data_IF_228968288209
#
_entry.id   IF_228968288209
#
_cell.length_a   1.000
_cell.length_b   1.000
_cell.length_c   1.000
_cell.angle_alpha   90.00
_cell.angle_beta   90.00
_cell.angle_gamma   90.00
#
_symmetry.space_group_name_H-M   'P 1'
#
loop_
_entity.id
_entity.type
_entity.pdbx_description
1 polymer ?
#
# COMPACT_ATOMS: atom_id res chain seq x y z
N UNK A 1 -23.16 41.21 12.09
CA UNK A 1 -22.02 40.54 13.09
C UNK A 1 -22.37 38.92 13.49
N UNK A 2 -21.40 38.45 12.83
CA UNK A 2 -21.44 36.93 12.47
C UNK A 2 -20.23 36.25 13.87
N UNK A 3 -20.22 35.25 14.51
CA UNK A 3 -19.35 35.19 15.45
C UNK A 3 -18.73 33.90 14.42
N UNK A 4 -17.50 33.62 14.44
CA UNK A 4 -17.02 32.35 13.48
C UNK A 4 -16.57 31.36 14.88
N UNK A 5 -17.44 30.84 14.96
CA UNK A 5 -17.16 29.58 15.74
C UNK A 5 -16.05 28.49 14.97
N UNK A 6 -15.10 28.32 15.57
CA UNK A 6 -13.95 27.43 14.68
C UNK A 6 -14.28 26.04 15.12
N UNK A 7 -15.12 25.06 14.27
CA UNK A 7 -15.50 23.66 14.52
C UNK A 7 -14.37 23.09 14.70
N UNK A 8 -13.84 23.06 15.89
CA UNK A 8 -12.50 21.80 15.98
C UNK A 8 -12.80 20.53 15.74
N UNK A 9 -12.67 19.31 14.61
CA UNK A 9 -13.01 18.22 14.90
C UNK A 9 -12.30 17.62 16.05
N UNK A 10 -13.22 16.82 17.15
CA UNK A 10 -12.89 16.47 18.53
C UNK A 10 -12.11 15.51 18.64
N UNK A 11 -10.70 16.38 18.53
CA UNK A 11 -9.32 15.23 19.00
C UNK A 11 -9.29 14.62 20.42
N UNK A 12 -9.82 13.85 20.50
CA UNK A 12 -9.69 13.13 22.78
C UNK A 12 -7.90 13.10 22.86
N UNK A 13 -8.25 14.21 23.79
CA UNK A 13 -6.68 14.47 24.61
C UNK A 13 -6.65 13.38 25.04
N UNK A 14 -5.96 12.49 24.87
CA UNK A 14 -5.03 11.29 26.52
C UNK A 14 -4.80 12.02 27.38
N UNK A 15 -5.63 11.62 28.51
CA UNK A 15 -5.43 12.11 29.96
C UNK A 15 -4.27 11.97 30.64
N UNK A 16 -2.76 12.02 29.79
CA UNK A 16 -1.71 11.43 30.54
C UNK A 16 -1.55 11.68 32.01
N UNK A 17 -1.98 10.57 32.96
CA UNK A 17 -2.04 10.58 34.35
C UNK A 17 -0.34 11.19 34.86
N UNK A 18 -0.03 11.99 35.09
CA UNK A 18 1.23 12.74 35.61
C UNK A 18 0.77 12.65 37.39
N UNK A 19 1.76 11.70 37.64
CA UNK A 19 2.18 11.64 39.26
C UNK A 19 3.44 12.75 39.08
N UNK A 20 3.64 13.68 39.70
CA UNK A 20 5.05 14.23 41.04
C UNK A 20 4.86 15.53 41.15
N UNK A 21 4.90 15.53 42.70
CA UNK A 21 5.57 16.39 43.40
C UNK A 21 5.44 18.15 43.34
N UNK A 22 5.33 18.94 44.16
CA UNK A 22 5.49 20.17 44.86
C UNK A 22 6.98 20.96 44.74
N UNK A 23 7.36 22.45 44.44
CA UNK A 23 7.91 22.97 44.66
C UNK A 23 7.28 24.32 43.80
N UNK A 24 7.94 24.85 45.12
CA UNK A 24 7.21 26.31 45.46
C UNK A 24 8.32 27.76 44.66
N UNK A 25 8.63 28.20 44.51
CA UNK A 25 9.48 29.47 44.38
C UNK A 25 8.57 31.06 43.44
N UNK A 26 8.38 31.71 43.83
CA UNK A 26 7.80 33.04 43.66
C UNK A 26 9.23 33.66 43.16
N UNK A 27 9.00 34.63 42.40
CA UNK A 27 10.08 35.61 41.68
C UNK A 27 9.61 36.51 40.38
N UNK A 28 9.28 38.00 40.36
CA UNK A 28 8.97 39.09 39.36
C UNK A 28 9.74 39.37 38.46
N UNK A 29 9.24 40.03 37.77
CA UNK A 29 9.56 40.96 36.42
C UNK A 29 9.90 40.91 35.00
N UNK A 30 8.79 41.57 34.70
CA UNK A 30 8.65 42.18 33.01
C UNK A 30 9.68 42.26 32.34
N UNK A 31 10.33 41.92 30.80
CA UNK A 31 10.64 42.87 30.23
C UNK A 31 10.38 42.44 28.43
N UNK A 32 10.06 43.12 27.72
CA UNK A 32 9.86 42.71 26.55
C UNK A 32 11.29 42.24 25.26
N UNK A 33 11.16 41.21 25.00
CA UNK A 33 12.43 41.33 24.02
C UNK A 33 11.51 39.94 22.80
N UNK A 34 11.30 40.55 21.32
CA UNK A 34 11.34 39.61 20.23
C UNK A 34 12.47 38.70 20.08
N UNK A 35 12.19 37.59 19.72
CA UNK A 35 13.22 36.90 18.52
C UNK A 35 12.84 36.90 17.32
N UNK A 36 13.91 36.74 16.46
CA UNK A 36 14.02 35.73 15.09
C UNK A 36 13.32 35.01 14.95
N UNK A 37 13.09 34.28 13.43
CA UNK A 37 12.16 32.62 13.63
C UNK A 37 13.31 31.97 14.12
N UNK A 38 13.10 30.95 14.67
CA UNK A 38 14.01 29.87 14.93
C UNK A 38 12.88 28.91 14.15
N UNK A 39 14.33 28.08 13.20
CA UNK A 39 13.98 26.99 12.33
C UNK A 39 13.48 25.98 12.78
N UNK A 40 12.65 25.91 12.49
CA UNK A 40 11.53 24.37 12.79
C UNK A 40 12.48 23.36 12.90
N UNK A 41 12.80 22.44 13.26
CA UNK A 41 13.25 20.62 13.26
C UNK A 41 11.87 20.05 13.04
N UNK A 42 12.37 19.84 11.76
CA UNK A 42 11.07 18.63 10.99
C UNK A 42 11.05 17.48 11.73
N UNK A 43 9.90 17.24 12.13
CA UNK A 43 9.39 15.35 12.91
C UNK A 43 9.90 14.81 11.90
N UNK A 44 10.67 14.43 10.81
CA UNK A 44 10.83 12.98 10.28
C UNK A 44 11.49 12.53 10.66
N UNK A 45 12.63 12.47 11.48
CA UNK A 45 13.32 12.11 11.53
C UNK A 45 12.87 10.43 12.55
N UNK A 46 11.45 10.04 12.58
CA UNK A 46 11.00 9.08 14.08
C UNK A 46 10.98 8.32 12.86
N UNK A 47 10.37 8.39 11.53
CA UNK A 47 9.96 7.28 10.62
C UNK A 47 11.41 6.77 9.55
N UNK A 48 12.94 7.65 9.63
CA UNK A 48 13.71 7.62 9.12
C UNK A 48 15.02 6.43 9.88
N UNK A 49 14.35 7.52 11.28
CA UNK A 49 15.67 6.20 12.46
C UNK A 49 15.09 4.72 12.79
N UNK A 50 13.91 4.03 12.50
CA UNK A 50 13.33 2.91 12.52
C UNK A 50 13.85 2.37 11.54
N UNK A 51 13.77 3.05 10.02
CA UNK A 51 14.53 2.15 9.05
C UNK A 51 15.56 1.87 9.19
N UNK A 52 16.80 3.19 9.68
CA UNK A 52 18.19 3.04 9.92
C UNK A 52 18.49 1.71 11.13
N UNK A 53 17.80 1.99 12.21
CA UNK A 53 17.69 1.42 13.09
C UNK A 53 17.78 -0.22 12.85
N UNK A 54 16.15 -0.38 12.07
CA UNK A 54 16.27 -2.03 11.35
C UNK A 54 17.34 -2.22 10.36
N UNK A 55 18.05 -1.58 9.75
CA UNK A 55 19.02 -1.78 8.86
C UNK A 55 20.23 -2.13 9.19
N UNK A 56 20.43 -1.27 10.46
CA UNK A 56 21.78 -2.03 11.03
C UNK A 56 21.50 -2.52 11.80
N UNK A 57 20.95 -2.95 12.15
CA UNK A 57 20.64 -4.53 13.28
C UNK A 57 20.67 -5.20 12.18
N UNK A 58 19.94 -5.38 10.92
CA UNK A 58 20.10 -6.81 10.00
C UNK A 58 21.54 -6.46 9.51
N UNK A 59 21.62 -5.34 9.34
CA UNK A 59 23.23 -5.74 8.44
C UNK A 59 24.17 -6.57 9.35
N UNK A 60 24.34 -6.17 10.60
CA UNK A 60 25.38 -6.73 11.24
C UNK A 60 24.72 -8.23 11.83
N UNK A 61 23.19 -8.59 11.99
CA UNK A 61 22.91 -10.13 11.71
C UNK A 61 23.28 -10.67 10.05
N UNK A 62 23.01 -9.99 9.66
CA UNK A 62 23.39 -10.12 8.05
C UNK A 62 24.55 -10.48 7.09
N UNK A 63 25.69 -9.52 7.79
CA UNK A 63 27.01 -9.99 7.70
C UNK A 63 27.71 -11.25 8.61
N UNK A 64 27.01 -11.47 9.67
CA UNK A 64 27.96 -12.57 10.25
C UNK A 64 27.09 -13.93 9.80
N UNK A 65 25.24 -14.12 9.23
CA UNK A 65 25.10 -15.33 9.02
C UNK A 65 24.96 -15.45 6.98
N UNK A 66 25.17 -14.31 6.45
CA UNK A 66 25.22 -14.35 5.11
C UNK A 66 26.62 -14.22 4.14
N UNK A 67 27.35 -13.08 5.17
CA UNK A 67 28.72 -13.02 4.42
C UNK A 67 29.91 -14.10 5.15
N UNK A 68 29.63 -14.98 5.76
CA UNK A 68 30.65 -16.00 5.99
C UNK A 68 30.70 -16.96 4.77
N UNK A 69 29.55 -17.58 4.65
CA UNK A 69 29.21 -18.75 3.69
C UNK A 69 29.62 -18.13 2.57
N UNK A 70 28.91 -17.08 1.98
CA UNK A 70 29.17 -16.05 0.78
C UNK A 70 31.23 -15.97 0.54
N UNK A 71 31.48 -15.68 1.40
CA UNK A 71 33.25 -15.54 1.95
C UNK A 71 33.96 -16.57 2.18
N UNK A 72 33.13 -18.03 2.60
CA UNK A 72 33.92 -18.76 2.41
C UNK A 72 33.91 -19.66 1.17
N UNK A 73 32.65 -19.33 0.00
CA UNK A 73 32.48 -19.66 -1.33
C UNK A 73 33.62 -19.20 -2.35
N UNK A 74 33.70 -17.35 -1.99
CA UNK A 74 34.55 -16.81 -2.46
C UNK A 74 35.91 -16.87 -2.05
N UNK A 75 36.28 -17.27 -0.44
CA UNK A 75 37.68 -17.64 -0.82
C UNK A 75 37.95 -18.99 -1.31
N UNK A 76 37.16 -19.60 -1.19
CA UNK A 76 37.43 -21.55 -1.59
C UNK A 76 37.71 -20.75 -3.31
N UNK A 77 36.49 -20.14 -4.21
CA UNK A 77 36.54 -19.44 -5.60
C UNK A 77 38.16 -18.89 -6.04
N UNK A 78 38.76 -18.00 -4.79
CA UNK A 78 39.88 -17.40 -5.03
C UNK A 78 41.43 -18.14 -4.59
N UNK A 79 41.26 -19.42 -3.86
CA UNK A 79 42.19 -20.27 -4.01
C UNK A 79 42.39 -21.21 -4.84
N UNK A 80 41.17 -21.34 -5.70
CA UNK A 80 41.37 -22.38 -6.74
C UNK A 80 41.89 -21.91 -7.63
N UNK A 81 42.01 -20.58 -8.02
CA UNK A 81 42.69 -19.72 -9.03
C UNK A 81 43.76 -19.80 -8.63
N UNK A 82 44.49 -20.09 -7.61
CA UNK A 82 46.41 -20.13 -7.74
C UNK A 82 47.00 -21.63 -8.02
N UNK A 83 46.30 -22.31 -7.80
CA UNK A 83 46.45 -24.22 -8.19
C UNK A 83 46.55 -24.62 -9.48
N UNK A 84 47.22 -24.94 -10.41
CA UNK A 84 47.21 -25.09 -11.85
C UNK A 84 46.85 -26.99 -11.88
N UNK A 85 46.13 -27.19 -10.18
CA UNK A 85 45.60 -28.77 -10.40
C UNK A 85 44.46 -29.42 -10.62
N UNK A 86 44.34 -29.97 -11.73
CA UNK A 86 43.00 -30.99 -11.85
C UNK A 86 41.90 -30.51 -11.50
N UNK A 87 41.28 -29.63 -12.06
CA UNK A 87 39.71 -29.54 -12.28
C UNK A 87 38.45 -30.03 -12.48
N UNK A 88 38.67 -31.07 -12.99
CA UNK A 88 37.67 -32.48 -13.36
C UNK A 88 36.69 -32.80 -12.11
N UNK A 89 37.47 -33.12 -10.91
CA UNK A 89 36.63 -33.88 -9.55
C UNK A 89 35.73 -32.43 -8.98
N UNK A 90 36.25 -31.30 -8.96
CA UNK A 90 35.89 -30.38 -8.35
C UNK A 90 34.64 -29.59 -9.03
N UNK A 91 34.70 -29.74 -10.40
CA UNK A 91 33.38 -29.49 -11.22
C UNK A 91 32.53 -30.25 -10.73
N UNK A 92 32.52 -31.24 -10.54
CA UNK A 92 31.84 -32.55 -10.76
C UNK A 92 31.27 -32.69 -8.80
N UNK A 93 31.98 -32.37 -8.00
CA UNK A 93 31.82 -31.97 -6.71
C UNK A 93 30.92 -30.67 -6.56
N UNK A 94 31.33 -29.69 -6.81
CA UNK A 94 30.33 -28.15 -7.13
C UNK A 94 29.10 -28.57 -7.83
N UNK A 95 29.40 -29.22 -8.63
CA UNK A 95 27.65 -29.62 -9.80
C UNK A 95 26.86 -30.84 -8.73
N UNK A 96 27.35 -31.96 -8.19
CA UNK A 96 26.82 -32.69 -7.16
C UNK A 96 26.18 -31.59 -5.55
N UNK A 97 26.79 -30.93 -5.36
CA UNK A 97 26.55 -29.93 -3.76
C UNK A 97 25.67 -28.67 -4.14
N UNK A 98 25.39 -28.95 -5.62
CA UNK A 98 23.87 -27.42 -5.62
C UNK A 98 22.98 -28.22 -5.25
N UNK A 99 22.68 -29.72 -5.37
CA UNK A 99 21.84 -30.39 -5.08
C UNK A 99 22.16 -30.60 -3.89
N UNK A 100 23.12 -30.81 -2.92
CA UNK A 100 23.03 -30.84 -1.37
C UNK A 100 23.12 -29.51 -0.93
N UNK A 101 23.84 -28.45 -1.23
CA UNK A 101 23.38 -27.25 -0.90
C UNK A 101 21.73 -27.03 -0.74
N UNK A 102 21.22 -26.87 -2.00
CA UNK A 102 19.62 -26.62 -1.64
C UNK A 102 18.61 -27.52 -0.90
N UNK A 103 19.07 -28.67 -0.80
CA UNK A 103 18.67 -29.70 0.19
C UNK A 103 18.86 -29.42 1.64
N UNK A 104 20.23 -28.99 2.01
CA UNK A 104 20.72 -28.63 3.64
C UNK A 104 20.94 -27.29 3.52
N UNK A 105 20.85 -26.27 2.49
CA UNK A 105 20.51 -24.88 3.25
C UNK A 105 18.67 -24.52 2.81
N UNK A 106 17.37 -24.84 3.59
CA UNK A 106 16.54 -24.12 3.49
C UNK A 106 16.11 -23.25 2.92
N UNK A 107 17.12 -22.27 3.07
CA UNK A 107 17.12 -20.71 2.49
C UNK A 107 17.97 -20.40 1.33
N UNK A 108 18.37 -21.17 0.43
CA UNK A 108 19.02 -21.12 -0.68
C UNK A 108 17.65 -21.62 -1.44
N UNK A 109 16.50 -22.38 -1.32
CA UNK A 109 15.39 -22.50 -2.21
C UNK A 109 15.24 -20.98 -2.73
N UNK A 110 15.81 -20.21 -3.16
CA UNK A 110 15.31 -19.25 -3.62
C UNK A 110 14.27 -19.42 -5.10
N UNK A 111 13.61 -18.95 -5.15
CA UNK A 111 12.46 -19.28 -6.24
C UNK A 111 13.57 -18.18 -7.53
N UNK A 112 12.69 -18.98 -8.83
CA UNK A 112 13.31 -17.81 -9.99
C UNK A 112 12.96 -16.64 -10.12
N UNK A 113 13.19 -15.65 -10.23
CA UNK A 113 12.95 -14.31 -10.18
C UNK A 113 12.14 -14.49 -11.79
N UNK A 114 10.91 -13.90 -11.57
CA UNK A 114 10.05 -13.57 -12.55
C UNK A 114 10.22 -12.34 -13.53
N UNK A 115 10.23 -12.15 -15.05
CA UNK A 115 10.38 -11.28 -15.30
C UNK A 115 9.22 -10.09 -15.61
N UNK A 116 9.08 -8.27 -15.92
CA UNK A 116 8.36 -7.91 -15.81
C UNK A 116 6.88 -8.07 -16.54
N UNK A 117 6.67 -8.78 -17.54
CA UNK A 117 6.03 -9.33 -18.88
C UNK A 117 5.67 -10.63 -18.06
N UNK A 118 6.51 -11.58 -16.86
CA UNK A 118 5.70 -12.89 -16.78
C UNK A 118 4.44 -12.58 -16.35
N UNK A 119 3.60 -13.43 -16.36
CA UNK A 119 2.41 -13.47 -15.64
C UNK A 119 2.42 -13.93 -14.03
N UNK A 120 1.39 -12.89 -13.06
CA UNK A 120 1.80 -13.81 -12.08
C UNK A 120 0.15 -14.15 -11.36
N UNK A 121 0.77 -14.60 -10.19
CA UNK A 121 -0.87 -15.42 -10.03
C UNK A 121 -2.09 -14.07 -9.49
N UNK A 122 -1.92 -13.15 -9.04
CA UNK A 122 -2.86 -12.05 -8.26
C UNK A 122 -2.36 -10.72 -8.32
N UNK A 123 -3.31 -9.81 -8.83
CA UNK A 123 -3.41 -8.72 -8.62
C UNK A 123 -4.39 -8.23 -7.29
N UNK A 124 -4.19 -7.72 -5.97
CA UNK A 124 -4.91 -7.65 -5.40
C UNK A 124 -4.94 -5.87 -5.15
N UNK A 125 -6.24 -5.03 -5.48
CA UNK A 125 -6.41 -3.61 -5.72
C UNK A 125 -7.46 -3.61 -4.11
N UNK A 126 -6.96 -2.37 -4.04
CA UNK A 126 -8.09 -1.66 -2.76
C UNK A 126 -7.58 -0.20 -2.68
N UNK A 127 -8.66 0.63 -2.11
CA UNK A 127 -8.25 2.17 -1.74
C UNK A 127 -6.69 1.93 -0.71
N UNK A 128 -6.81 3.56 -1.01
CA UNK A 128 -5.57 4.06 0.26
C UNK A 128 -6.01 3.39 1.36
N UNK A 129 -5.40 2.85 2.29
CA UNK A 129 -6.00 2.94 3.93
C UNK A 129 -7.08 2.01 4.16
N UNK A 130 -7.20 0.95 3.26
CA UNK A 130 -8.28 0.00 3.70
C UNK A 130 -7.27 -1.19 3.63
N UNK A 131 -6.11 -1.13 4.31
CA UNK A 131 -5.56 -2.33 4.57
C UNK A 131 -4.50 -3.12 3.62
N UNK A 132 -4.21 -2.19 2.15
CA UNK A 132 -3.72 -3.42 1.60
C UNK A 132 -2.16 -3.72 2.04
N UNK A 133 -1.15 -2.97 2.63
CA UNK A 133 0.11 -3.71 3.46
C UNK A 133 -0.50 -4.15 4.54
N UNK A 134 -1.11 -4.68 5.12
CA UNK A 134 -1.70 -5.98 6.13
C UNK A 134 -2.42 -7.00 5.08
N UNK A 135 -3.23 -7.19 4.52
CA UNK A 135 -2.75 -8.18 3.59
C UNK A 135 -1.66 -8.43 2.78
N UNK A 136 -0.59 -7.56 2.30
CA UNK A 136 0.49 -8.28 1.37
C UNK A 136 1.34 -8.84 2.84
N UNK A 137 0.94 -8.44 3.96
CA UNK A 137 2.03 -9.08 5.03
C UNK A 137 1.34 -10.41 5.72
N UNK A 138 0.16 -10.02 5.32
CA UNK A 138 -1.02 -11.66 5.87
C UNK A 138 -0.47 -12.69 5.63
N UNK A 139 -0.18 -12.39 3.76
CA UNK A 139 -0.23 -13.25 2.38
C UNK A 139 1.49 -14.26 3.15
N UNK A 140 2.47 -12.89 2.71
CA UNK A 140 4.06 -13.18 3.02
C UNK A 140 3.73 -13.74 4.21
N UNK A 141 3.72 -13.47 5.22
CA UNK A 141 3.74 -13.79 6.64
C UNK A 141 3.45 -15.10 7.30
N UNK A 142 2.11 -15.07 6.60
CA UNK A 142 1.39 -16.37 7.46
C UNK A 142 1.63 -17.98 6.32
N UNK A 143 1.54 -17.47 5.16
CA UNK A 143 1.34 -18.51 3.78
C UNK A 143 2.38 -18.78 3.75
N UNK A 144 3.58 -17.43 3.93
CA UNK A 144 5.02 -17.73 2.44
C UNK A 144 4.61 -17.32 1.34
N UNK A 145 3.55 -16.69 0.58
CA UNK A 145 3.55 -16.15 -0.51
C UNK A 145 4.38 -14.65 -1.13
N UNK A 146 5.34 -14.76 -2.27
CA UNK A 146 6.23 -13.90 -2.39
C UNK A 146 5.18 -12.68 -2.87
N UNK A 147 4.56 -12.13 -2.22
CA UNK A 147 3.63 -11.05 -2.31
C UNK A 147 4.32 -8.97 -1.78
N UNK A 148 4.08 -8.79 -3.02
CA UNK A 148 4.56 -7.04 -2.39
C UNK A 148 3.03 -6.24 -2.56
N UNK A 149 3.84 -5.47 -1.44
CA UNK A 149 2.85 -4.37 -0.81
C UNK A 149 3.07 -2.92 -1.96
N UNK A 150 2.56 -2.26 -2.72
CA UNK A 150 2.62 -1.44 -3.72
C UNK A 150 3.90 -1.64 -5.04
N UNK A 151 4.19 -3.05 -5.21
CA UNK A 151 5.61 -3.65 -5.54
C UNK A 151 5.47 -4.53 -6.33
N UNK A 152 5.27 -4.53 -7.64
CA UNK A 152 5.19 -5.84 -8.20
C UNK A 152 7.10 -6.60 -9.27
N UNK A 153 8.10 -5.34 -8.64
CA UNK A 153 9.02 -5.86 -9.40
C UNK A 153 9.82 -7.20 -8.25
N UNK A 154 9.68 -8.20 -9.44
CA UNK A 154 10.48 -9.37 -8.71
C UNK A 154 12.18 -9.81 -8.43
N UNK A 155 12.74 -8.63 -9.08
CA UNK A 155 14.08 -8.92 -9.45
C UNK A 155 14.88 -7.94 -8.31
N UNK A 156 14.10 -7.05 -8.01
CA UNK A 156 14.55 -6.52 -6.56
C UNK A 156 13.70 -6.95 -5.12
N UNK A 157 12.74 -7.41 -5.03
CA UNK A 157 11.69 -7.25 -4.22
C UNK A 157 11.06 -8.43 -3.69
N UNK A 158 11.45 -9.64 -4.30
CA UNK A 158 10.41 -10.72 -4.57
C UNK A 158 9.42 -11.21 -4.51
N UNK A 159 8.67 -10.46 -5.32
CA UNK A 159 7.14 -10.26 -5.29
C UNK A 159 7.10 -11.30 -6.95
N UNK A 160 7.36 -12.41 -6.48
CA UNK A 160 7.06 -13.54 -7.86
C UNK A 160 5.53 -13.42 -8.00
N UNK A 161 4.46 -13.74 -7.11
CA UNK A 161 3.38 -14.55 -6.86
C UNK A 161 1.89 -13.17 -7.28
N UNK A 162 2.62 -12.25 -6.62
CA UNK A 162 1.85 -11.19 -7.19
C UNK A 162 1.70 -9.64 -6.13
N UNK A 163 0.77 -8.92 -6.10
CA UNK A 163 0.98 -7.63 -5.80
C UNK A 163 -0.35 -7.32 -4.60
N UNK A 164 -0.27 -6.24 -3.87
CA UNK A 164 -1.21 -5.35 -3.14
C UNK A 164 -0.95 -4.47 -3.44
N UNK A 165 -2.17 -3.42 -4.13
CA UNK A 165 -1.57 -2.23 -4.73
C UNK A 165 -2.72 -0.97 -4.70
N UNK A 166 -3.29 0.16 -4.00
CA UNK A 166 -4.48 0.71 -3.96
C UNK A 166 -3.83 1.47 -5.95
N UNK A 167 -2.40 2.09 -5.91
CA UNK A 167 -1.89 2.31 -6.96
C UNK A 167 -2.51 1.70 -8.22
N UNK A 168 -2.20 0.64 -8.58
CA UNK A 168 -2.39 -0.78 -9.24
C UNK A 168 -3.88 -0.21 -9.85
N UNK A 169 -4.76 -0.21 -9.06
CA UNK A 169 -6.22 0.67 -9.38
C UNK A 169 -6.71 1.36 -11.00
N UNK A 170 -5.67 1.99 -10.92
CA UNK A 170 -5.74 2.94 -12.22
C UNK A 170 -5.81 1.49 -13.24
N UNK A 171 -5.61 0.93 -13.57
CA UNK A 171 -5.92 -0.15 -14.54
C UNK A 171 -7.19 -0.35 -14.74
N UNK A 172 -8.23 -0.40 -13.62
CA UNK A 172 -9.43 -0.09 -13.96
C UNK A 172 -10.64 0.83 -14.14
N UNK A 173 -9.43 1.93 -14.04
CA UNK A 173 -9.96 3.12 -14.28
C UNK A 173 -11.16 3.36 -15.51
N UNK A 174 -11.92 3.45 -16.04
CA UNK A 174 -12.55 4.31 -17.23
C UNK A 174 -11.56 4.79 -17.91
N UNK A 175 -11.28 4.58 -19.17
CA UNK A 175 -10.64 5.60 -20.02
C UNK A 175 -11.12 5.90 -20.88
N UNK A 176 -11.42 7.28 -21.48
CA UNK A 176 -12.05 7.74 -22.86
C UNK A 176 -10.77 7.65 -23.88
N UNK A 177 -10.41 6.90 -24.59
CA UNK A 177 -9.82 6.61 -25.23
C UNK A 177 -10.10 7.77 -26.31
N UNK A 178 -10.75 8.92 -26.43
CA UNK A 178 -10.63 9.89 -27.17
C UNK A 178 -10.32 11.18 -27.17
N UNK A 179 -10.36 10.81 -25.62
CA UNK A 179 -9.82 11.92 -24.72
C UNK A 179 -8.55 12.79 -24.56
N UNK A 180 -8.09 13.77 -25.42
CA UNK A 180 -6.77 14.75 -24.73
C UNK A 180 -6.51 14.62 -23.52
N UNK A 181 -7.57 14.72 -22.20
CA UNK A 181 -7.25 14.48 -21.34
C UNK A 181 -6.78 13.90 -20.32
N UNK A 182 -6.51 12.69 -20.69
CA UNK A 182 -5.44 11.40 -20.54
C UNK A 182 -4.61 11.77 -20.35
N UNK A 183 -3.59 12.04 -21.26
CA UNK A 183 -2.45 12.35 -21.72
C UNK A 183 -1.83 13.54 -20.85
N UNK A 184 -2.80 14.62 -20.96
CA UNK A 184 -2.81 15.61 -19.93
C UNK A 184 -2.76 15.22 -18.33
N UNK A 185 -2.91 14.31 -17.61
CA UNK A 185 -3.53 14.18 -16.41
C UNK A 185 -1.94 13.28 -16.16
N UNK A 186 -1.78 11.98 -17.49
CA UNK A 186 -0.57 11.50 -17.11
C UNK A 186 1.17 12.71 -16.62
N UNK A 187 0.82 13.69 -17.77
CA UNK A 187 1.98 14.56 -17.99
C UNK A 187 1.65 15.39 -16.60
N UNK A 188 0.76 15.78 -15.75
CA UNK A 188 0.73 16.25 -14.35
C UNK A 188 0.89 14.95 -13.29
N UNK A 189 0.46 13.94 -13.42
CA UNK A 189 1.18 13.16 -12.50
C UNK A 189 2.91 12.88 -12.57
N UNK A 190 3.51 12.74 -13.46
CA UNK A 190 4.71 12.32 -13.75
C UNK A 190 5.63 13.95 -13.68
N UNK A 191 4.95 15.12 -13.74
CA UNK A 191 5.62 16.26 -13.65
C UNK A 191 5.47 16.90 -12.01
N UNK A 192 4.07 16.68 -11.44
CA UNK A 192 3.52 17.31 -10.61
C UNK A 192 3.42 16.35 -9.61
N UNK A 193 3.55 15.29 -9.58
CA UNK A 193 3.82 14.10 -8.34
C UNK A 193 4.64 14.27 -7.65
N UNK A 194 4.60 14.32 -6.15
CA UNK A 194 5.71 14.06 -4.90
C UNK A 194 5.36 12.97 -5.08
N UNK A 195 6.63 11.96 -4.40
CA UNK A 195 6.74 10.67 -3.42
C UNK A 195 5.51 10.63 -2.77
N UNK A 196 5.05 11.97 -1.86
CA UNK A 196 4.56 11.21 -0.91
C UNK A 196 2.58 11.12 -1.70
N UNK A 197 2.57 11.25 -2.86
CA UNK A 197 1.40 10.55 -3.35
C UNK A 197 1.30 9.15 -3.69
N UNK A 198 2.36 8.39 -2.95
CA UNK A 198 2.13 6.90 -2.99
C UNK A 198 2.55 6.02 -4.21
N UNK A 199 3.29 7.03 -5.39
CA UNK A 199 3.37 6.07 -6.46
C UNK A 199 5.04 6.40 -7.22
N UNK A 200 5.75 5.13 -7.12
CA UNK A 200 7.21 5.58 -7.71
C UNK A 200 6.98 4.55 -9.15
N UNK A 201 7.67 4.94 -9.85
CA UNK A 201 7.85 3.55 -11.61
C UNK A 201 8.46 2.55 -10.70
N UNK A 202 9.74 2.93 -10.13
CA UNK A 202 9.77 1.23 -9.60
C UNK A 202 9.03 0.38 -8.88
N UNK A 203 7.82 0.78 -8.71
CA UNK A 203 6.48 0.24 -8.04
C UNK A 203 6.41 -1.04 -9.47
N UNK A 204 6.60 -0.53 -10.53
CA UNK A 204 6.24 -1.62 -11.89
C UNK A 204 7.41 -2.49 -12.21
N UNK A 205 8.28 -1.74 -11.75
CA UNK A 205 9.51 -2.74 -12.75
C UNK A 205 10.96 -2.11 -12.28
N UNK A 206 12.11 -2.78 -12.55
CA UNK A 206 13.40 -2.56 -12.19
C UNK A 206 13.56 -1.45 -12.66
N UNK A 207 13.96 0.01 -12.49
CA UNK A 207 13.96 1.24 -12.91
C UNK A 207 15.30 1.35 -13.56
N UNK A 208 15.38 2.04 -14.30
CA UNK A 208 16.99 2.32 -15.00
C UNK A 208 17.51 3.82 -14.57
N UNK A 209 16.69 4.44 -13.66
CA UNK A 209 17.11 6.01 -13.18
C UNK A 209 17.70 5.05 -11.97
N UNK A 210 18.65 6.28 -11.37
CA UNK A 210 19.71 6.46 -10.07
C UNK A 210 18.40 6.50 -8.83
N UNK A 211 18.79 5.57 -8.10
CA UNK A 211 18.03 5.87 -7.08
C UNK A 211 18.45 6.56 -5.80
N UNK A 212 19.66 7.41 -6.21
CA UNK A 212 20.51 8.53 -5.40
C UNK A 212 19.63 9.97 -5.85
N UNK A 213 19.19 9.71 -6.54
CA UNK A 213 18.34 11.21 -7.18
C UNK A 213 16.84 10.89 -7.00
N UNK A 214 16.06 12.21 -6.12
CA UNK A 214 15.11 12.67 -5.91
C UNK A 214 14.27 12.83 -7.20
N UNK A 215 13.51 12.19 -7.73
CA UNK A 215 12.24 12.55 -8.69
C UNK A 215 12.60 13.25 -9.88
N UNK A 216 13.57 13.09 -10.72
CA UNK A 216 14.44 13.42 -12.00
C UNK A 216 13.41 13.41 -13.15
N UNK A 217 14.18 14.20 -14.34
CA UNK A 217 13.31 13.84 -15.01
C UNK A 217 13.91 12.72 -15.98
N UNK A 218 14.53 11.51 -15.35
CA UNK A 218 14.66 10.22 -15.70
C UNK A 218 13.37 9.45 -15.02
N UNK A 219 12.82 9.62 -14.01
CA UNK A 219 11.52 9.09 -13.25
C UNK A 219 10.39 9.43 -13.71
N UNK A 220 10.52 11.05 -14.19
CA UNK A 220 9.36 11.70 -14.94
C UNK A 220 9.23 11.25 -15.99
N UNK A 221 9.96 10.81 -16.42
CA UNK A 221 10.15 9.65 -18.17
C UNK A 221 9.46 8.51 -17.80
N UNK A 222 10.21 7.35 -16.87
CA UNK A 222 9.57 6.52 -16.69
C UNK A 222 8.01 6.64 -16.07
N UNK A 223 7.56 7.61 -15.28
CA UNK A 223 6.47 7.85 -14.85
C UNK A 223 5.29 7.46 -15.91
N UNK A 224 5.56 8.54 -16.77
CA UNK A 224 4.88 8.69 -18.18
C UNK A 224 4.94 7.31 -18.88
N UNK A 225 5.86 6.98 -19.02
CA UNK A 225 5.75 5.77 -19.91
C UNK A 225 4.85 4.57 -19.31
N UNK A 226 5.08 4.10 -18.13
CA UNK A 226 4.27 3.45 -16.78
C UNK A 226 2.71 3.62 -17.29
N UNK A 227 2.62 4.96 -16.65
CA UNK A 227 1.39 5.16 -16.57
C UNK A 227 0.51 5.36 -18.07
N UNK A 228 1.33 5.52 -19.48
CA UNK A 228 0.50 5.36 -20.39
C UNK A 228 0.07 4.17 -20.66
N UNK A 229 0.79 2.90 -20.57
CA UNK A 229 0.59 1.37 -20.60
C UNK A 229 0.10 0.79 -19.43
N UNK A 230 -0.60 1.38 -18.36
CA UNK A 230 -0.92 0.61 -17.09
C UNK A 230 -2.49 1.49 -17.31
N UNK A 231 -2.35 2.71 -17.58
CA UNK A 231 -4.06 3.50 -17.16
C UNK A 231 -5.06 3.06 -18.40
N UNK A 232 -5.87 2.57 -17.31
CA UNK A 232 -7.19 1.92 -18.29
C UNK A 232 -6.79 0.67 -19.13
N UNK A 233 -5.74 0.60 -18.70
CA UNK A 233 -5.36 -1.05 -19.74
C UNK A 233 -6.51 -2.14 -19.61
N UNK A 234 -7.11 -2.51 -18.54
CA UNK A 234 -7.88 -3.77 -18.32
C UNK A 234 -9.12 -3.44 -19.26
N UNK A 235 -9.34 -2.09 -19.39
CA UNK A 235 -10.66 -1.61 -20.38
C UNK A 235 -10.34 -1.79 -22.17
N UNK A 236 -8.85 -1.63 -22.10
CA UNK A 236 -8.55 -2.46 -23.83
C UNK A 236 -8.49 -3.45 -24.43
N UNK A 237 -9.27 -3.62 -25.79
CA UNK A 237 -9.44 -4.78 -26.36
C UNK A 237 -8.02 -6.12 -26.13
N UNK A 238 -7.09 -5.36 -25.76
CA UNK A 238 -5.71 -5.78 -25.57
C UNK A 238 -5.27 -5.98 -24.28
N UNK A 239 -5.57 -5.74 -23.58
CA UNK A 239 -5.68 -5.76 -21.67
C UNK A 239 -4.16 -5.35 -21.27
N UNK A 240 -3.58 -5.63 -20.33
CA UNK A 240 -2.89 -5.02 -19.51
C UNK A 240 -1.58 -6.02 -20.20
N UNK A 241 -0.80 -5.89 -21.39
CA UNK A 241 -0.02 -6.55 -21.47
C UNK A 241 1.29 -6.47 -20.97
N UNK A 242 2.10 -5.30 -19.93
CA UNK A 242 3.16 -4.80 -19.51
C UNK A 242 3.31 -6.00 -18.65
N UNK A 243 2.23 -6.30 -17.61
CA UNK A 243 2.42 -7.04 -16.14
C UNK A 243 1.31 -7.72 -15.94
N UNK A 244 0.69 -8.87 -16.96
CA UNK A 244 -0.55 -9.65 -16.71
C UNK A 244 -0.35 -10.24 -15.63
N UNK A 245 -1.63 -10.44 -14.82
CA UNK A 245 -2.00 -11.27 -13.60
C UNK A 245 -3.45 -12.01 -13.90
N UNK A 246 -3.41 -13.16 -13.34
CA UNK A 246 -3.78 -14.28 -13.81
C UNK A 246 -5.26 -14.08 -13.13
N UNK A 247 -5.74 -13.46 -12.01
CA UNK A 247 -6.59 -13.15 -11.47
C UNK A 247 -6.30 -11.34 -10.94
N UNK A 248 -7.67 -10.92 -10.74
CA UNK A 248 -7.74 -9.54 -10.28
C UNK A 248 -8.71 -9.13 -9.18
N UNK A 249 -8.52 -9.44 -8.06
CA UNK A 249 -9.19 -8.58 -6.81
C UNK A 249 -9.34 -7.63 -6.15
N UNK A 250 -10.45 -7.30 -5.62
CA UNK A 250 -10.98 -5.75 -5.34
C UNK A 250 -10.84 -6.16 -3.34
N UNK A 251 -9.95 -5.70 -2.88
CA UNK A 251 -9.98 -5.70 -1.26
C UNK A 251 -11.04 -4.67 -1.15
N UNK A 252 -11.92 -4.72 -0.34
CA UNK A 252 -12.61 -3.61 0.42
C UNK A 252 -12.78 -3.57 1.84
N UNK A 253 -12.67 -2.58 2.52
CA UNK A 253 -12.70 -2.33 4.30
C UNK A 253 -14.02 -1.23 4.08
N UNK A 254 -13.96 -1.15 5.43
CA UNK A 254 -16.13 -0.80 5.85
C UNK A 254 -15.65 0.73 4.92
N UNK A 255 -15.99 1.69 4.67
CA UNK A 255 -15.96 2.40 3.85
C UNK A 255 -16.05 4.14 4.76
N UNK A 256 -15.99 3.90 6.03
CA UNK A 256 -16.20 4.82 7.40
C UNK A 256 -15.20 4.82 7.72
N UNK A 257 -14.95 3.45 8.00
CA UNK A 257 -13.31 3.02 8.78
C UNK A 257 -12.15 3.56 7.92
N UNK A 258 -12.40 3.40 6.03
CA UNK A 258 -11.41 4.13 5.61
C UNK A 258 -11.38 5.23 5.22
N UNK A 259 -12.28 5.71 5.50
CA UNK A 259 -12.61 7.46 5.43
C UNK A 259 -11.74 7.75 6.56
N UNK A 260 -12.00 7.64 7.94
CA UNK A 260 -11.70 8.08 9.47
C UNK A 260 -9.63 7.90 9.02
N UNK A 261 -9.29 6.51 8.34
CA UNK A 261 -7.87 6.37 8.49
C UNK A 261 -7.27 7.58 7.57
N UNK A 262 -7.82 8.28 6.12
CA UNK A 262 -7.30 8.59 5.50
C UNK A 262 -7.62 10.37 6.15
N UNK A 263 -8.98 10.55 6.57
CA UNK A 263 -8.40 11.82 7.68
C UNK A 263 -7.26 12.22 8.57
N UNK A 264 -7.10 11.21 9.04
CA UNK A 264 -6.37 10.83 10.16
C UNK A 264 -4.48 11.08 9.25
N UNK A 265 -4.59 10.71 8.34
CA UNK A 265 -3.35 10.54 7.43
C UNK A 265 -3.18 11.97 6.83
N UNK A 266 -4.28 12.42 6.07
CA UNK A 266 -3.89 13.72 5.35
C UNK A 266 -4.61 15.47 5.68
N UNK A 267 -5.83 14.94 6.57
CA UNK A 267 -6.18 16.30 6.82
C UNK A 267 -5.72 17.40 7.99
N UNK A 268 -5.61 18.17 7.83
CA UNK A 268 -4.15 19.01 8.62
C UNK A 268 -3.22 18.94 8.08
N UNK A 269 -2.33 18.28 7.65
CA UNK A 269 -1.06 17.81 7.20
C UNK A 269 -0.59 18.06 6.48
N UNK A 270 0.69 18.26 6.49
CA UNK A 270 1.56 19.35 5.08
C UNK A 270 1.54 18.05 4.25
N UNK A 271 0.72 16.41 3.82
CA UNK A 271 0.35 15.87 2.97
C UNK A 271 -1.31 15.91 2.42
N UNK A 272 -1.85 17.09 2.58
CA UNK A 272 -3.16 17.62 2.49
C UNK A 272 -3.26 17.94 0.59
N UNK A 273 -2.11 18.64 0.52
CA UNK A 273 -2.44 18.98 -1.21
C UNK A 273 -1.89 18.14 -1.91
N UNK A 274 -0.60 16.79 -1.45
CA UNK A 274 -0.55 16.05 -2.21
C UNK A 274 -2.15 15.19 -2.28
N UNK A 275 -2.43 14.77 -1.55
CA UNK A 275 -3.62 14.13 -1.51
C UNK A 275 -4.85 14.86 -2.80
N UNK A 276 -4.78 16.23 -2.57
CA UNK A 276 -6.30 17.16 -3.37
C UNK A 276 -5.72 17.00 -4.40
N UNK A 277 -4.80 16.93 -4.79
CA UNK A 277 -3.67 16.80 -6.39
C UNK A 277 -3.83 15.73 -6.83
N UNK A 278 -3.73 14.63 -6.18
CA UNK A 278 -3.65 13.05 -6.34
C UNK A 278 -5.53 12.98 -6.78
N UNK A 279 -6.39 13.07 -5.92
CA UNK A 279 -7.78 12.83 -6.20
C UNK A 279 -8.47 14.15 -7.70
N UNK A 280 -7.88 15.17 -7.44
CA UNK A 280 -7.89 15.83 -9.21
C UNK A 280 -7.59 15.39 -10.22
N UNK A 281 -6.47 14.72 -10.10
CA UNK A 281 -5.65 13.92 -11.14
C UNK A 281 -6.94 12.53 -11.16
N UNK A 282 -6.88 11.95 -10.43
CA UNK A 282 -7.91 10.68 -10.48
C UNK A 282 -9.35 11.10 -11.26
N UNK A 283 -10.26 11.63 -10.63
CA UNK A 283 -11.73 11.77 -10.16
C UNK A 283 -12.39 13.38 -10.72
N UNK A 284 -11.14 14.73 -10.81
CA UNK A 284 -11.47 16.12 -10.80
C UNK A 284 -12.15 16.01 -12.05
N UNK A 285 -12.70 15.44 -13.08
CA UNK A 285 -13.44 15.48 -13.95
C UNK A 285 -15.13 15.45 -13.60
N UNK A 286 -15.11 14.31 -12.95
CA UNK A 286 -16.78 13.65 -11.99
C UNK A 286 -16.89 15.00 -11.16
N UNK A 287 -16.18 16.22 -10.42
CA UNK A 287 -15.91 16.84 -9.60
C UNK A 287 -15.79 18.41 -9.78
N UNK A 288 -16.52 18.85 -10.77
CA UNK A 288 -16.20 20.00 -10.97
C UNK A 288 -16.18 20.86 -9.89
N UNK A 289 -16.77 20.86 -8.87
CA UNK A 289 -16.60 21.79 -7.21
C UNK A 289 -16.06 21.69 -6.44
N UNK A 290 -14.90 20.80 -6.90
CA UNK A 290 -13.96 19.95 -5.72
C UNK A 290 -12.70 21.30 -4.83
N UNK A 291 -13.23 22.47 -5.38
CA UNK A 291 -12.82 23.38 -4.97
C UNK A 291 -13.58 23.93 -3.42
N UNK A 292 -14.89 23.41 -3.62
CA UNK A 292 -15.78 23.95 -2.48
C UNK A 292 -16.08 22.23 -1.21
N UNK A 293 -15.15 21.83 -1.79
CA UNK A 293 -15.33 20.09 -0.63
C UNK A 293 -13.94 20.77 0.56
N UNK A 294 -14.46 19.90 1.74
CA UNK A 294 -13.89 19.74 2.93
C UNK A 294 -12.87 19.00 2.63
N UNK A 295 -11.76 18.77 3.58
CA UNK A 295 -10.87 17.22 3.29
C UNK A 295 -11.92 16.44 3.72
N UNK A 296 -12.72 16.35 4.63
CA UNK A 296 -13.72 15.16 4.67
C UNK A 296 -13.95 14.83 3.41
N UNK A 297 -14.95 15.54 2.78
CA UNK A 297 -16.01 15.22 2.00
C UNK A 297 -14.75 14.95 0.63
N UNK A 298 -13.95 15.45 0.36
CA UNK A 298 -12.85 15.02 -0.41
C UNK A 298 -12.49 13.40 -0.38
N UNK A 299 -12.00 13.24 0.85
CA UNK A 299 -11.73 11.68 1.47
C UNK A 299 -12.64 11.22 1.33
N UNK A 300 -13.76 11.74 1.84
CA UNK A 300 -15.50 10.69 1.39
C UNK A 300 -14.99 10.28 -0.22
N UNK A 301 -15.16 11.32 -0.78
CA UNK A 301 -15.48 10.87 -2.32
C UNK A 301 -14.44 10.07 -3.08
N UNK A 302 -12.89 10.19 -2.76
CA UNK A 302 -12.14 9.07 -2.85
C UNK A 302 -12.84 7.99 -3.02
N UNK A 303 -13.07 7.78 -1.21
CA UNK A 303 -13.17 6.12 -1.22
C UNK A 303 -14.53 5.81 -2.08
N UNK A 304 -15.82 6.95 -2.47
CA UNK A 304 -16.97 6.17 -3.07
C UNK A 304 -15.98 5.94 -4.35
N UNK A 305 -15.83 7.23 -5.27
CA UNK A 305 -15.04 6.84 -6.79
C UNK A 305 -14.39 5.92 -7.06
N UNK A 306 -13.57 5.68 -6.09
CA UNK A 306 -12.48 4.65 -6.37
C UNK A 306 -13.30 3.05 -6.35
N UNK A 307 -14.03 2.81 -5.38
CA UNK A 307 -14.20 1.71 -5.21
C UNK A 307 -16.07 1.62 -6.12
N UNK A 308 -16.69 2.27 -7.24
CA UNK A 308 -17.72 2.24 -7.98
C UNK A 308 -16.79 2.07 -8.87
N UNK A 309 -15.66 2.60 -9.22
CA UNK A 309 -14.88 1.99 -10.46
C UNK A 309 -14.62 0.64 -10.38
N UNK A 310 -14.30 0.09 -9.42
CA UNK A 310 -13.67 -1.15 -9.56
C UNK A 310 -15.07 -2.03 -9.16
N UNK A 311 -15.98 -1.94 -8.63
CA UNK A 311 -17.63 -2.64 -8.69
C UNK A 311 -17.95 -2.77 -10.11
N UNK A 312 -17.71 -1.10 -10.86
CA UNK A 312 -17.86 -1.21 -11.92
C UNK A 312 -17.08 -2.29 -13.25
N UNK A 313 -15.56 -2.41 -12.88
CA UNK A 313 -14.64 -3.40 -13.71
C UNK A 313 -14.92 -4.94 -13.27
N UNK A 314 -15.63 -5.05 -11.87
CA UNK A 314 -16.46 -6.42 -11.39
C UNK A 314 -17.52 -7.02 -12.53
N UNK A 315 -18.14 -6.05 -12.64
CA UNK A 315 -19.41 -6.48 -13.33
C UNK A 315 -19.37 -6.64 -14.37
N UNK A 316 -17.89 -5.69 -15.59
CA UNK A 316 -17.44 -6.22 -15.98
C UNK A 316 -16.62 -7.42 -16.98
N UNK A 317 -16.53 -8.30 -16.17
CA UNK A 317 -15.66 -9.22 -15.66
C UNK A 317 -13.97 -9.07 -15.59
N UNK A 318 -13.75 -7.50 -15.57
CA UNK A 318 -12.14 -7.20 -15.27
C UNK A 318 -11.35 -7.55 -14.06
N UNK A 319 -12.28 -7.62 -13.17
CA UNK A 319 -12.02 -8.20 -11.80
C UNK A 319 -12.58 -9.40 -11.62
N UNK A 320 -11.91 -10.31 -10.81
CA UNK A 320 -12.87 -11.81 -10.81
C UNK A 320 -13.73 -11.61 -9.67
N UNK A 321 -13.40 -10.99 -8.51
CA UNK A 321 -14.33 -11.10 -7.49
C UNK A 321 -13.97 -10.10 -5.92
N UNK A 322 -14.84 -9.88 -5.30
CA UNK A 322 -14.18 -9.01 -4.13
C UNK A 322 -14.50 -9.70 -2.69
N UNK A 323 -13.77 -9.19 -2.04
CA UNK A 323 -13.85 -9.48 -0.70
C UNK A 323 -13.53 -8.69 0.63
N UNK A 324 -13.85 -9.19 1.75
CA UNK A 324 -13.81 -7.89 2.99
C UNK A 324 -12.89 -7.72 3.42
N UNK A 325 -11.72 -7.53 4.17
CA UNK A 325 -10.43 -7.30 4.79
C UNK A 325 -11.24 -8.06 6.25
N UNK A 326 -12.22 -7.47 6.57
CA UNK A 326 -12.18 -7.63 7.70
C UNK A 326 -13.16 -9.08 8.10
N UNK A 327 -13.75 -9.67 6.86
CA UNK A 327 -14.57 -10.86 7.06
C UNK A 327 -13.68 -12.46 6.39
N UNK A 328 -12.25 -11.66 6.10
CA UNK A 328 -11.10 -12.55 5.12
C UNK A 328 -10.06 -12.73 5.96
N UNK A 329 -9.85 -14.38 5.60
CA UNK A 329 -8.21 -14.71 6.26
C UNK A 329 -7.31 -14.96 5.40
N UNK A 330 -6.22 -15.14 5.67
CA UNK A 330 -5.46 -14.72 4.55
C UNK A 330 -5.53 -16.45 3.89
N UNK A 331 -5.80 -17.66 4.29
CA UNK A 331 -6.35 -18.84 3.48
C UNK A 331 -6.94 -18.19 2.75
N UNK A 332 -8.34 -17.76 3.11
CA UNK A 332 -9.08 -17.22 2.22
C UNK A 332 -8.89 -16.81 1.12
N UNK A 333 -8.28 -15.61 1.14
CA UNK A 333 -7.39 -14.69 -0.05
C UNK A 333 -6.64 -15.35 -0.37
N UNK A 334 -5.91 -15.91 -0.22
CA UNK A 334 -4.86 -17.06 -1.17
C UNK A 334 -6.11 -18.31 -2.08
N UNK A 335 -7.09 -18.75 -1.85
CA UNK A 335 -7.98 -19.72 -2.37
C UNK A 335 -8.75 -18.21 -3.33
N UNK A 336 -9.22 -17.67 -2.98
CA UNK A 336 -10.11 -16.70 -4.40
C UNK A 336 -8.64 -15.72 -5.34
N UNK A 337 -7.88 -15.67 -4.88
CA UNK A 337 -6.17 -15.50 -5.81
C UNK A 337 -5.77 -16.48 -7.02
N UNK A 338 -6.75 -17.95 -5.82
CA UNK A 338 -6.56 -19.05 -7.01
C UNK A 338 -5.27 -19.96 -6.91
N UNK A 339 -4.35 -19.44 -5.87
CA UNK A 339 -3.14 -20.56 -5.35
C UNK A 339 -3.77 -21.46 -5.11
N UNK A 340 -5.08 -22.38 -4.36
CA UNK A 340 -5.40 -23.35 -4.46
C UNK A 340 -5.96 -24.53 -5.19
N UNK A 341 -5.90 -23.83 -6.51
CA UNK A 341 -6.56 -24.62 -7.44
C UNK A 341 -5.44 -25.06 -8.26
N UNK A 342 -4.93 -26.02 -8.78
CA UNK A 342 -4.16 -27.11 -9.67
C UNK A 342 -4.72 -26.38 -11.08
N UNK A 343 -5.48 -25.96 -11.64
CA UNK A 343 -5.62 -25.99 -13.12
C UNK A 343 -5.59 -24.15 -13.31
N UNK A 344 -5.75 -23.43 -11.98
CA UNK A 344 -5.16 -21.91 -11.65
C UNK A 344 -4.07 -21.50 -11.80
N UNK A 345 -3.21 -22.09 -11.18
CA UNK A 345 -1.65 -21.79 -11.08
C UNK A 345 -0.75 -21.17 -11.96
N UNK A 346 -0.21 -20.30 -11.83
CA UNK A 346 1.05 -19.64 -12.62
C UNK A 346 1.56 -20.62 -12.24
N UNK A 347 2.35 -20.76 -11.00
CA UNK A 347 3.48 -21.23 -10.17
C UNK A 347 3.17 -22.73 -9.11
N UNK A 348 3.59 -23.72 -10.07
CA UNK A 348 3.00 -25.28 -9.26
C UNK A 348 3.50 -25.41 -7.72
N UNK A 349 4.71 -24.87 -7.28
CA UNK A 349 4.99 -24.82 -5.68
C UNK A 349 3.75 -24.09 -4.57
N UNK A 350 3.25 -23.09 -4.88
CA UNK A 350 2.46 -22.15 -4.50
C UNK A 350 1.25 -22.92 -4.00
N UNK A 351 0.84 -24.27 -4.60
CA UNK A 351 -0.55 -24.85 -4.28
C UNK A 351 0.02 -25.86 -3.31
N UNK A 352 0.98 -26.31 -3.14
CA UNK A 352 1.65 -27.47 -2.07
C UNK A 352 1.41 -26.37 -0.81
N UNK A 353 2.41 -25.22 -1.03
CA UNK A 353 2.18 -24.50 0.22
C UNK A 353 1.28 -24.10 1.15
N UNK A 354 0.72 -23.17 -0.51
CA UNK A 354 -1.43 -23.14 0.30
C UNK A 354 -2.21 -24.28 0.97
N UNK A 355 -2.02 -25.82 0.88
CA UNK A 355 -2.36 -26.28 1.21
C UNK A 355 -2.14 -27.33 2.23
N UNK A 356 -0.26 -26.88 2.79
CA UNK A 356 0.13 -27.27 3.82
C UNK A 356 0.04 -26.31 5.40
N UNK A 357 0.07 -24.59 4.72
CA UNK A 357 -0.24 -23.98 5.80
C UNK A 357 -1.97 -23.71 5.65
N UNK A 358 -3.01 -23.93 5.10
CA UNK A 358 -4.31 -23.81 5.00
C UNK A 358 -5.07 -24.93 5.70
N UNK A 359 -4.52 -26.30 5.79
CA UNK A 359 -5.08 -27.09 5.88
C UNK A 359 -4.69 -28.01 7.28
N UNK A 360 -3.34 -28.07 7.79
CA UNK A 360 -2.58 -27.77 8.91
C UNK A 360 -3.36 -27.72 10.19
N UNK A 361 -3.79 -28.48 10.87
CA UNK A 361 -4.79 -28.09 12.18
C UNK A 361 -3.80 -27.08 13.15
N UNK A 362 -2.51 -27.03 12.91
CA UNK A 362 -1.76 -26.39 13.80
C UNK A 362 -1.59 -25.20 13.36
N UNK A 363 -1.92 -24.59 12.23
CA UNK A 363 -1.33 -23.02 11.91
C UNK A 363 -2.37 -22.91 12.05
N UNK A 364 -3.10 -21.79 13.22
CA UNK A 364 -4.45 -21.32 13.40
C UNK A 364 -4.06 -20.29 13.14
N UNK A 365 -2.98 -19.68 12.68
CA UNK A 365 -2.19 -18.00 11.52
C UNK A 365 -3.69 -17.93 10.64
N UNK A 366 -3.68 -18.47 9.55
CA UNK A 366 -3.83 -18.78 8.33
C UNK A 366 -5.26 -18.68 8.48
N UNK A 367 -5.92 -19.42 9.51
CA UNK A 367 -7.22 -18.86 9.51
C UNK A 367 -7.69 -17.95 10.63
N UNK A 368 -7.11 -17.49 11.08
CA UNK A 368 -7.51 -16.01 11.96
C UNK A 368 -7.90 -14.83 10.88
N UNK A 369 -9.01 -14.16 11.42
CA UNK A 369 -9.43 -13.21 10.08
C UNK A 369 -8.35 -12.28 10.37
N UNK A 370 -7.93 -11.56 8.89
CA UNK A 370 -6.96 -10.30 9.00
C UNK A 370 -7.65 -9.35 9.81
N UNK A 371 -7.70 -9.37 10.84
CA UNK A 371 -7.90 -7.95 11.79
C UNK A 371 -6.67 -7.37 11.93
N UNK A 372 -7.14 -5.83 11.62
CA UNK A 372 -6.66 -4.81 11.44
C UNK A 372 -5.42 -5.25 13.19
N UNK A 373 -4.52 -5.46 12.84
CA UNK A 373 -3.25 -5.61 13.76
C UNK A 373 -3.61 -4.00 14.88
N UNK A 374 -3.63 -4.58 16.09
CA UNK A 374 -4.38 -4.04 17.27
C UNK A 374 -4.16 -2.05 16.98
N UNK A 375 -3.35 -1.62 16.19
CA UNK A 375 -3.27 -0.19 16.16
C UNK A 375 -3.21 0.13 14.01
N UNK A 376 -4.25 0.23 13.73
CA UNK A 376 -3.99 1.15 12.61
C UNK A 376 -2.91 2.44 12.99
N UNK A 377 -2.11 2.01 12.78
CA UNK A 377 -0.92 2.64 13.02
C UNK A 377 -1.18 4.29 12.67
N UNK A 378 -1.61 4.97 11.63
CA UNK A 378 -2.27 5.58 11.74
C UNK A 378 -3.37 6.76 11.85
N UNK A 379 -4.21 6.17 12.28
CA UNK A 379 -5.59 6.48 12.76
C UNK A 379 -5.45 6.27 14.42
N UNK A 380 -5.12 5.13 15.00
CA UNK A 380 -4.91 5.13 16.09
C UNK A 380 -6.20 6.08 17.49
N UNK A 381 -7.60 5.73 16.62
CA UNK A 381 -8.78 6.39 17.41
C UNK A 381 -8.26 7.57 17.57
N UNK A 382 -7.59 8.24 16.67
CA UNK A 382 -7.63 9.88 16.59
C UNK A 382 -8.70 10.42 15.68
N UNK A 383 -9.99 9.92 14.67
CA UNK A 383 -10.54 10.29 13.92
C UNK A 383 -11.77 8.91 14.41
N UNK A 384 -13.12 9.51 14.97
CA UNK A 384 -13.73 8.30 14.59
C UNK A 384 -15.25 8.91 14.10
N UNK A 385 -15.76 8.49 13.11
CA UNK A 385 -16.49 9.12 12.33
C UNK A 385 -18.12 8.34 12.58
N UNK A 386 -19.59 9.04 12.47
CA UNK A 386 -20.72 8.50 12.40
C UNK A 386 -21.33 8.96 10.96
N UNK A 387 -22.67 8.69 10.34
CA UNK A 387 -23.22 9.19 9.40
C UNK A 387 -23.83 10.86 9.30
N UNK A 388 -23.91 10.44 10.43
CA UNK A 388 -24.36 12.48 10.62
C UNK A 388 -23.18 13.27 10.57
N UNK A 389 -21.71 13.07 10.52
CA UNK A 389 -20.59 13.61 10.53
C UNK A 389 -20.09 13.80 8.79
N UNK A 390 -21.33 13.15 7.94
CA UNK A 390 -21.81 13.50 6.69
C UNK A 390 -22.34 14.45 6.05
N UNK A 391 -22.82 15.35 6.98
CA UNK A 391 -24.35 16.16 6.76
C UNK A 391 -23.47 17.26 6.34
N UNK A 392 -24.47 18.46 5.12
CA UNK A 392 -23.56 19.47 4.95
C UNK A 392 -23.36 20.22 6.07
N UNK A 393 -22.59 21.80 5.85
CA UNK A 393 -22.64 22.47 6.59
C UNK A 393 -21.57 21.68 8.39
N UNK A 394 -20.83 20.63 8.01
CA UNK A 394 -20.06 20.08 9.26
C UNK A 394 -18.95 20.26 8.68
N UNK A 395 -17.71 19.90 9.85
CA UNK A 395 -16.38 19.58 9.52
C UNK A 395 -15.62 20.52 8.02
N UNK A 396 -16.21 21.78 8.31
CA UNK A 396 -15.74 22.99 7.35
C UNK A 396 -16.17 22.52 5.80
N UNK A 397 -17.57 21.76 6.05
CA UNK A 397 -18.23 21.83 4.41
C UNK A 397 -18.61 23.25 3.91
N UNK A 398 -18.70 23.67 2.85
CA UNK A 398 -19.61 24.49 2.05
C UNK A 398 -20.87 24.13 1.93
N UNK A 399 -21.19 23.32 1.92
CA UNK A 399 -23.16 22.95 2.13
C UNK A 399 -23.66 23.31 2.94
N UNK A 400 -25.06 23.33 2.46
CA UNK A 400 -25.98 23.93 3.42
C UNK A 400 -26.42 23.22 4.77
N UNK A 401 -26.30 23.24 6.05
CA UNK A 401 -26.56 22.99 6.87
C UNK A 401 -27.56 21.67 6.49
N UNK A 402 -27.59 20.61 7.30
CA UNK A 402 -28.84 19.36 6.75
C UNK A 402 -28.69 18.74 5.17
N UNK A 403 -28.25 18.96 4.51
CA UNK A 403 -27.97 18.73 3.17
C UNK A 403 -27.47 16.95 3.49
N UNK A 404 -28.00 16.10 2.82
CA UNK A 404 -28.01 14.90 3.07
C UNK A 404 -27.71 13.93 2.21
N UNK A 405 -26.84 14.86 0.83
CA UNK A 405 -26.89 14.24 -0.59
C UNK A 405 -25.43 13.13 -0.24
N UNK A 406 -24.78 13.04 0.69
CA UNK A 406 -22.92 12.62 0.72
C UNK A 406 -23.17 11.22 1.95
N UNK A 407 -24.52 11.62 2.93
CA UNK A 407 -25.07 10.47 3.45
C UNK A 407 -25.18 9.76 2.65
N UNK A 408 -26.69 9.64 1.93
CA UNK A 408 -26.95 8.65 0.94
C UNK A 408 -26.03 7.93 0.02
N UNK A 409 -24.99 8.56 -0.47
CA UNK A 409 -23.84 8.36 -1.32
C UNK A 409 -22.63 7.60 -0.32
N UNK A 410 -22.31 7.56 1.07
CA UNK A 410 -22.06 6.79 1.52
C UNK A 410 -22.52 6.02 2.12
N UNK A 411 -24.28 5.79 2.61
CA UNK A 411 -25.01 4.55 2.58
C UNK A 411 -24.96 3.67 1.55
N UNK A 412 -25.52 4.45 -0.04
CA UNK A 412 -25.14 3.39 -0.98
C UNK A 412 -23.47 2.76 -1.13
N UNK A 413 -22.36 3.54 -0.96
CA UNK A 413 -21.33 2.50 -1.15
C UNK A 413 -21.28 1.34 -0.04
N UNK A 414 -21.46 1.94 1.27
CA UNK A 414 -21.34 0.28 2.21
C UNK A 414 -22.59 -0.53 1.78
N UNK A 415 -23.64 -0.83 1.28
CA UNK A 415 -24.37 -1.11 0.55
C UNK A 415 -23.87 -2.10 -0.59
N UNK A 416 -23.02 -1.34 -1.53
CA UNK A 416 -23.03 -1.78 -2.89
C UNK A 416 -21.65 -2.80 -2.54
N UNK A 417 -20.70 -2.43 -1.55
CA UNK A 417 -19.79 -3.57 -1.12
C UNK A 417 -20.26 -4.13 0.12
N UNK A 418 -21.42 -4.44 0.12
CA UNK A 418 -22.23 -5.64 0.69
C UNK A 418 -22.27 -5.89 2.50
N UNK A 419 -21.85 -4.26 2.95
CA UNK A 419 -21.83 -4.35 4.96
C UNK A 419 -23.30 -3.86 4.98
N UNK A 420 -23.08 -4.49 6.06
CA UNK A 420 -24.45 -4.25 6.99
C UNK A 420 -25.06 -3.30 7.60
N UNK A 421 -25.95 -2.73 7.32
CA UNK A 421 -26.23 -1.27 7.56
C UNK A 421 -26.77 -0.67 8.96
N UNK A 422 -26.96 -1.90 10.03
CA UNK A 422 -26.85 -1.94 11.28
C UNK A 422 -25.41 -1.48 11.78
N UNK A 423 -24.11 -1.64 11.32
CA UNK A 423 -22.85 -1.12 11.50
C UNK A 423 -22.83 0.19 11.33
N UNK A 424 -23.95 1.12 10.81
CA UNK A 424 -23.75 2.40 10.83
C UNK A 424 -23.97 3.30 11.77
N UNK A 425 -24.84 2.38 12.93
CA UNK A 425 -25.91 3.04 13.65
C UNK A 425 -25.05 3.01 14.98
N UNK A 426 -24.27 1.93 15.41
CA UNK A 426 -23.50 1.73 16.53
C UNK A 426 -21.83 2.56 16.32
N UNK A 427 -21.43 2.74 15.82
CA UNK A 427 -19.98 3.62 15.70
C UNK A 427 -20.59 5.20 16.41
#
# INVERSE_FOLDING_TARGET
MARKDGSEVRRRTKKQSGKSKKGNHDGQSEKESKPAPTASKSTTEEEEEEEESFFQTLSSHWLVRYFFPIYAVYTGLTALETDNLKLKPLQHWALQDAEWINCHIPMLQLRESVGHSDERQVLIVGTMSSGTRQVASSLRDTIGLEIGHELSDSQSYYVRDGTVSWFFGIRFLPVDPSTSTLGKKIVTLCQDATFEMGFHPRMYRAGVCSEREQWSRCWAKECMEISQMEWGCAWRPDGCQFQPFRRSLHQTRHPIATVESLVAKFCDTEKQDAFIKMFRLLFGDQHPDLDRYSCLELATHYVIEYNRAMATAREKGLIHTTYKVEDTTPCQAAELAGFASENDLVHSDNQMLVQTKCQSSQDSAGRQLMKPREIYKVNQDRVRLKLSDFEGGRHGSKRSSGDMALVEEVQAIVTLLGYEQETLVTN
#
